data_IF_123459101939
#
_entry.id   IF_123459101939
#
_cell.length_a   1.000
_cell.length_b   1.000
_cell.length_c   1.000
_cell.angle_alpha   90.00
_cell.angle_beta   90.00
_cell.angle_gamma   90.00
#
_symmetry.space_group_name_H-M   'P 1'
#
loop_
_entity.id
_entity.type
_entity.pdbx_description
1 polymer ?
#
# COMPACT_ATOMS: atom_id res chain seq x y z
N UNK A 1 59.53 -16.11 -51.48
CA UNK A 1 59.57 -15.03 -50.53
C UNK A 1 58.20 -14.86 -49.81
N UNK A 2 58.16 -15.06 -48.59
CA UNK A 2 56.99 -14.91 -48.14
C UNK A 2 56.34 -13.74 -48.22
N UNK A 3 54.63 -14.15 -48.65
CA UNK A 3 53.56 -13.46 -48.10
C UNK A 3 52.68 -13.31 -46.98
N UNK A 4 53.38 -12.03 -45.95
CA UNK A 4 52.68 -12.60 -44.32
C UNK A 4 50.82 -12.66 -44.64
N UNK A 5 50.63 -13.55 -44.08
CA UNK A 5 48.68 -13.51 -43.23
C UNK A 5 49.06 -12.58 -42.03
N UNK A 6 48.49 -11.43 -41.88
CA UNK A 6 48.06 -10.87 -41.04
C UNK A 6 46.75 -11.72 -40.64
N UNK A 7 47.05 -12.31 -39.34
CA UNK A 7 45.57 -12.97 -38.64
C UNK A 7 44.75 -11.61 -37.43
N UNK A 8 43.85 -11.21 -38.17
CA UNK A 8 43.32 -9.96 -37.33
C UNK A 8 42.85 -10.65 -36.04
N UNK A 9 43.75 -10.29 -35.06
CA UNK A 9 43.66 -10.59 -33.61
C UNK A 9 43.29 -9.29 -32.70
N UNK A 10 41.97 -8.91 -32.59
CA UNK A 10 41.35 -7.97 -31.72
C UNK A 10 39.95 -8.38 -31.15
N UNK A 11 39.90 -8.81 -30.59
CA UNK A 11 39.13 -10.36 -29.44
C UNK A 11 38.03 -9.08 -29.14
N UNK A 12 37.25 -9.31 -29.19
CA UNK A 12 35.71 -8.62 -28.92
C UNK A 12 35.76 -7.95 -27.16
N UNK A 13 35.57 -6.80 -27.72
CA UNK A 13 35.43 -5.83 -26.52
C UNK A 13 34.33 -6.27 -25.55
N UNK A 14 34.50 -6.66 -24.24
CA UNK A 14 33.21 -6.53 -22.96
C UNK A 14 31.82 -6.68 -23.36
N UNK A 15 30.94 -7.83 -23.53
CA UNK A 15 29.94 -7.43 -22.93
C UNK A 15 29.90 -7.33 -21.72
N UNK A 16 29.85 -6.28 -20.74
CA UNK A 16 29.37 -6.34 -19.41
C UNK A 16 27.80 -5.92 -19.56
N UNK A 17 27.38 -7.49 -18.70
CA UNK A 17 25.84 -7.44 -18.63
C UNK A 17 25.90 -6.48 -17.13
N UNK A 18 25.71 -5.34 -16.81
CA UNK A 18 25.36 -4.79 -16.27
C UNK A 18 23.76 -5.59 -15.53
N UNK A 19 23.75 -6.86 -15.11
CA UNK A 19 22.00 -6.84 -14.27
C UNK A 19 21.54 -6.11 -13.26
N UNK A 20 21.29 -4.71 -13.71
CA UNK A 20 20.60 -3.57 -12.37
C UNK A 20 19.64 -4.63 -11.98
N UNK A 21 20.05 -5.27 -10.82
CA UNK A 21 18.82 -5.88 -9.56
C UNK A 21 17.81 -4.76 -9.62
N UNK A 22 17.01 -4.51 -9.99
CA UNK A 22 15.53 -3.86 -9.57
C UNK A 22 15.45 -4.06 -8.15
N UNK A 23 15.98 -3.30 -6.90
CA UNK A 23 15.84 -3.95 -5.44
C UNK A 23 14.17 -3.41 -5.58
N UNK A 24 13.11 -4.56 -5.76
CA UNK A 24 11.48 -4.18 -6.13
C UNK A 24 11.37 -4.02 -4.20
N UNK A 25 11.59 -2.26 -4.07
CA UNK A 25 10.76 -2.44 -2.85
C UNK A 25 9.58 -2.77 -2.21
N UNK A 26 9.43 -3.45 -1.21
CA UNK A 26 8.54 -4.24 -0.78
C UNK A 26 7.30 -3.35 -0.87
N UNK A 27 6.14 -3.93 -0.99
CA UNK A 27 4.92 -2.93 0.01
C UNK A 27 5.09 -3.24 1.14
N UNK A 28 4.94 -2.16 1.93
CA UNK A 28 4.90 -1.25 3.28
C UNK A 28 3.47 -0.92 3.78
N UNK A 29 3.12 -1.65 4.85
CA UNK A 29 2.18 -1.32 5.51
C UNK A 29 2.71 -0.42 6.76
N UNK A 30 2.09 0.59 6.96
CA UNK A 30 2.12 1.28 7.85
C UNK A 30 1.21 1.94 9.16
N UNK A 31 0.24 0.86 8.41
CA UNK A 31 -1.23 1.23 9.53
C UNK A 31 -1.68 2.12 9.65
N UNK A 32 -3.01 2.19 10.46
CA UNK A 32 -3.98 3.26 10.37
C UNK A 32 -3.47 4.49 11.06
N UNK A 33 -3.51 5.68 10.84
CA UNK A 33 -3.24 7.06 11.20
C UNK A 33 -3.90 7.16 12.90
N UNK A 34 -5.16 6.36 13.23
CA UNK A 34 -6.06 6.65 14.38
C UNK A 34 -6.93 5.06 13.91
N UNK A 35 -6.68 4.32 15.80
CA UNK A 35 -7.50 3.28 15.85
C UNK A 35 -8.79 3.41 16.75
N UNK A 36 -9.15 4.50 17.20
CA UNK A 36 -10.26 5.39 17.66
C UNK A 36 -10.62 6.12 16.86
N UNK A 37 -12.27 5.90 16.24
CA UNK A 37 -13.38 6.76 15.53
C UNK A 37 -13.94 7.55 16.02
N UNK A 38 -14.21 8.92 15.86
CA UNK A 38 -15.67 9.68 16.44
C UNK A 38 -15.71 10.20 15.65
N UNK A 39 -16.91 9.51 14.75
CA UNK A 39 -17.55 10.13 12.96
C UNK A 39 -18.72 11.60 13.87
N UNK A 40 -18.24 12.20 14.23
CA UNK A 40 -19.01 13.44 14.53
C UNK A 40 -18.88 14.81 13.64
N UNK A 41 -18.35 14.65 12.85
CA UNK A 41 -17.84 15.82 11.69
C UNK A 41 -17.20 17.21 12.51
N UNK A 42 -16.61 16.77 13.65
CA UNK A 42 -15.55 18.02 14.21
C UNK A 42 -14.19 17.78 13.65
N UNK A 43 -13.95 17.04 12.31
CA UNK A 43 -13.04 17.42 11.82
C UNK A 43 -11.24 16.14 11.99
N UNK A 44 -11.80 15.43 13.36
CA UNK A 44 -10.86 15.01 14.34
C UNK A 44 -11.17 13.50 14.64
N UNK A 45 -10.78 12.54 14.25
CA UNK A 45 -10.92 11.12 14.25
C UNK A 45 -12.35 10.49 13.25
N UNK A 46 -12.42 11.07 12.57
CA UNK A 46 -13.58 11.22 11.95
C UNK A 46 -13.52 10.05 10.95
N UNK A 47 -12.31 9.77 10.75
CA UNK A 47 -12.29 8.87 9.38
C UNK A 47 -11.14 7.79 9.67
N UNK A 48 -10.63 6.52 9.25
CA UNK A 48 -9.62 5.54 9.39
C UNK A 48 -8.63 6.20 8.72
N UNK A 49 -7.25 6.73 8.28
CA UNK A 49 -6.81 6.28 7.04
C UNK A 49 -5.65 5.63 7.11
N UNK A 50 -5.35 4.30 6.29
CA UNK A 50 -4.38 3.45 6.14
C UNK A 50 -3.40 3.66 4.99
N UNK A 51 -1.86 3.92 5.70
CA UNK A 51 -1.17 4.81 4.59
C UNK A 51 -0.59 2.76 4.65
N UNK A 52 0.62 3.33 3.13
CA UNK A 52 1.05 2.31 2.84
C UNK A 52 2.07 2.85 1.50
N UNK A 53 2.81 1.72 1.82
CA UNK A 53 3.67 2.28 0.53
C UNK A 53 4.23 1.60 -0.67
N UNK A 54 3.64 1.62 -1.66
CA UNK A 54 3.30 0.66 -2.72
C UNK A 54 4.41 0.75 -4.02
N UNK A 55 5.61 0.33 -3.92
CA UNK A 55 6.63 0.74 -4.73
C UNK A 55 6.38 -0.37 -6.34
N UNK A 56 5.74 -1.05 -6.63
CA UNK A 56 5.82 -2.02 -7.07
C UNK A 56 4.06 -1.45 -7.90
N UNK A 57 3.09 -0.58 -7.96
CA UNK A 57 1.95 -0.21 -8.13
C UNK A 57 1.29 -1.55 -7.88
N UNK A 58 1.72 -2.76 -7.28
CA UNK A 58 0.63 -3.27 -6.95
C UNK A 58 -0.90 -3.33 -6.89
N UNK A 59 -1.53 -4.77 -6.83
CA UNK A 59 -3.10 -4.15 -6.60
C UNK A 59 -2.89 -4.22 -4.95
N UNK A 60 -4.21 -3.34 -4.54
CA UNK A 60 -4.24 -3.22 -3.16
C UNK A 60 -5.94 -3.36 -2.67
N UNK A 61 -6.06 -4.79 -2.27
CA UNK A 61 -7.62 -4.30 -1.50
C UNK A 61 -7.74 -4.08 0.17
N UNK A 62 -8.82 -3.27 -0.06
CA UNK A 62 -8.98 -3.08 1.55
C UNK A 62 -10.31 -3.18 1.83
N UNK A 63 -10.64 -3.81 3.16
CA UNK A 63 -12.04 -4.04 3.52
C UNK A 63 -11.71 -3.81 4.92
N UNK A 64 -13.45 -3.42 5.25
CA UNK A 64 -14.04 -3.40 7.13
C UNK A 64 -14.64 -4.67 7.51
N UNK A 65 -15.00 -4.56 8.13
CA UNK A 65 -15.89 -6.10 8.75
C UNK A 65 -16.47 -5.68 10.03
N UNK A 66 -17.57 -6.07 10.18
CA UNK A 66 -17.67 -6.15 11.87
C UNK A 66 -16.98 -7.15 12.29
N UNK A 67 -17.20 -7.24 14.21
CA UNK A 67 -16.69 -8.16 14.92
C UNK A 67 -16.88 -10.00 14.90
N UNK A 68 -18.15 -10.04 14.44
CA UNK A 68 -18.79 -11.02 14.02
C UNK A 68 -18.54 -11.37 12.01
N UNK A 69 -17.45 -10.62 11.61
CA UNK A 69 -16.90 -11.04 10.26
C UNK A 69 -17.75 -10.67 8.93
N UNK A 70 -18.63 -9.89 8.98
CA UNK A 70 -19.84 -9.37 7.99
C UNK A 70 -18.85 -7.80 7.19
N UNK A 71 -18.77 -8.14 5.52
CA UNK A 71 -18.31 -6.99 5.37
C UNK A 71 -19.23 -5.77 5.42
N UNK A 72 -18.69 -5.09 5.76
CA UNK A 72 -19.65 -3.62 6.45
C UNK A 72 -18.76 -2.58 5.34
N UNK A 73 -17.46 -2.00 4.73
CA UNK A 73 -16.79 -1.50 3.28
C UNK A 73 -15.83 -2.09 2.66
N UNK A 74 -16.35 -2.10 1.53
CA UNK A 74 -14.79 -1.92 0.41
C UNK A 74 -14.21 -0.47 0.36
N UNK A 75 -12.72 -0.18 0.65
CA UNK A 75 -11.88 0.64 0.34
C UNK A 75 -11.81 0.95 -0.96
N UNK A 76 -11.85 2.43 -1.02
CA UNK A 76 -11.01 2.59 -2.05
C UNK A 76 -9.34 3.81 -2.17
N UNK A 77 -8.39 3.03 -3.28
CA UNK A 77 -7.33 3.15 -2.93
C UNK A 77 -6.89 5.00 -3.62
N UNK A 78 -6.70 5.70 -2.83
CA UNK A 78 -6.23 6.74 -3.05
C UNK A 78 -4.53 7.05 -3.45
N UNK A 79 -4.42 7.61 -4.66
CA UNK A 79 -2.88 8.22 -4.92
C UNK A 79 -2.25 9.36 -4.53
N UNK A 80 -3.17 10.48 -3.76
CA UNK A 80 -2.30 11.71 -3.22
C UNK A 80 -2.16 11.30 -1.76
N UNK A 81 -0.95 12.19 -1.50
CA UNK A 81 -0.93 12.74 -0.31
C UNK A 81 -1.33 12.83 0.34
N UNK A 82 -1.32 12.37 2.15
CA UNK A 82 -2.72 12.99 2.90
C UNK A 82 -1.88 13.16 4.50
N UNK A 83 -2.56 13.79 5.04
CA UNK A 83 -1.91 14.47 6.18
C UNK A 83 -1.15 13.60 6.96
N UNK A 84 -0.23 12.86 7.68
CA UNK A 84 0.07 12.17 8.53
C UNK A 84 0.23 11.03 8.63
N UNK A 85 0.55 10.67 6.87
CA UNK A 85 1.10 9.57 6.44
C UNK A 85 2.89 9.33 5.81
N UNK A 86 3.37 8.51 6.27
CA UNK A 86 5.02 8.85 6.02
C UNK A 86 5.13 9.17 4.73
N UNK A 87 6.16 10.32 4.42
CA UNK A 87 6.37 10.64 2.81
C UNK A 87 7.03 9.91 2.30
N UNK A 88 6.41 8.42 1.52
CA UNK A 88 7.38 7.97 0.68
C UNK A 88 7.51 8.41 -0.94
N UNK A 89 7.90 7.98 -1.73
CA UNK A 89 8.22 7.78 -2.97
C UNK A 89 6.90 7.85 -4.11
N UNK A 90 5.86 6.97 -3.10
CA UNK A 90 4.86 6.85 -4.03
C UNK A 90 3.76 6.28 -2.85
N UNK A 91 3.53 7.51 -1.94
CA UNK A 91 2.41 7.29 -0.97
C UNK A 91 1.01 7.24 -1.30
N UNK A 92 1.09 5.85 -1.05
CA UNK A 92 -0.90 5.40 -1.12
C UNK A 92 -1.86 5.72 -0.19
N UNK A 93 -3.17 5.62 -0.03
CA UNK A 93 -3.89 5.55 1.02
C UNK A 93 -5.18 4.96 1.37
N UNK A 94 -6.01 4.65 2.27
CA UNK A 94 -7.39 4.53 1.95
C UNK A 94 -7.90 4.95 3.08
N UNK A 95 -9.22 5.24 2.92
CA UNK A 95 -10.09 5.95 4.03
C UNK A 95 -11.16 4.67 4.09
N UNK A 96 -11.26 5.20 5.25
CA UNK A 96 -13.48 4.29 6.12
C UNK A 96 -13.76 5.61 6.92
N UNK A 97 -14.60 6.22 6.60
CA UNK A 97 -15.61 7.58 7.08
C UNK A 97 -16.36 6.67 8.32
N UNK A 98 -16.18 5.50 9.02
CA UNK A 98 -17.05 4.97 9.51
C UNK A 98 -18.26 4.52 8.95
N UNK A 99 -18.76 4.72 8.15
CA UNK A 99 -20.11 4.20 7.48
C UNK A 99 -20.18 2.96 6.61
N UNK A 100 -21.28 2.75 6.47
CA UNK A 100 -22.02 1.12 5.77
C UNK A 100 -23.17 1.76 4.79
N UNK A 101 -23.64 1.27 3.72
CA UNK A 101 -24.49 1.60 2.99
C UNK A 101 -24.74 3.33 3.56
N UNK A 102 -23.84 4.31 3.15
CA UNK A 102 -24.55 5.82 3.51
C UNK A 102 -24.56 5.76 5.06
N UNK A 103 -25.07 4.80 5.70
CA UNK A 103 -25.23 5.26 7.16
C UNK A 103 -23.61 4.67 8.45
N UNK A 104 -23.49 5.80 9.62
CA UNK A 104 -22.11 5.61 10.13
C UNK A 104 -22.91 4.82 10.72
N UNK A 105 -21.98 3.58 11.21
CA UNK A 105 -21.98 2.15 11.81
C UNK A 105 -21.86 2.22 12.99
N UNK A 106 -23.13 1.03 13.70
CA UNK A 106 -22.62 1.31 15.41
C UNK A 106 -22.05 1.06 15.98
N UNK A 107 -21.44 2.08 17.28
CA UNK A 107 -20.36 1.66 17.90
C UNK A 107 -20.17 1.09 18.70
N UNK A 108 -18.40 0.36 18.12
CA UNK A 108 -18.24 -0.70 18.72
C UNK A 108 -17.09 -1.57 17.92
N UNK A 109 -16.45 -2.24 17.79
CA UNK A 109 -15.20 -2.85 17.24
C UNK A 109 -15.52 -3.22 15.89
N UNK A 110 -14.63 -2.71 14.67
CA UNK A 110 -14.52 -3.29 13.71
C UNK A 110 -12.85 -3.86 12.81
N UNK A 111 -12.90 -4.58 12.09
CA UNK A 111 -11.42 -5.50 11.71
C UNK A 111 -11.34 -4.79 10.32
N UNK A 112 -9.68 -4.37 10.38
CA UNK A 112 -10.00 -4.01 8.50
C UNK A 112 -8.84 -5.24 8.15
N UNK A 113 -8.77 -5.40 7.09
CA UNK A 113 -8.01 -5.80 6.42
C UNK A 113 -7.81 -5.83 5.19
N UNK A 114 -6.23 -5.28 5.00
CA UNK A 114 -5.85 -5.02 3.91
C UNK A 114 -4.83 -5.79 2.95
N UNK A 115 -5.37 -6.72 2.08
CA UNK A 115 -4.05 -6.95 1.07
C UNK A 115 -3.78 -6.81 0.16
N UNK A 116 -2.05 -7.00 -0.18
CA UNK A 116 -1.39 -6.41 -1.16
C UNK A 116 0.13 -7.77 -1.04
N UNK A 117 0.16 -7.88 -2.82
CA UNK A 117 1.25 -8.82 -2.76
C UNK A 117 1.14 -9.74 -2.14
N UNK A 118 0.21 -10.92 -2.55
CA UNK A 118 0.07 -11.70 -1.53
C UNK A 118 -0.29 -11.85 0.12
N UNK A 119 0.36 -10.63 0.90
CA UNK A 119 0.39 -10.33 2.09
C UNK A 119 -0.90 -10.17 2.80
N UNK A 120 -1.89 -10.28 4.28
CA UNK A 120 -2.49 -9.64 4.47
C UNK A 120 -2.49 -9.06 5.91
N UNK A 121 -2.89 -8.09 6.03
CA UNK A 121 -2.53 -7.02 7.05
C UNK A 121 -4.03 -6.88 7.98
N UNK A 122 -4.38 -7.27 9.10
CA UNK A 122 -5.17 -7.62 9.66
C UNK A 122 -5.07 -5.99 10.81
N UNK A 123 -6.37 -5.74 11.74
CA UNK A 123 -6.17 -5.31 13.51
C UNK A 123 -7.81 -5.09 13.47
N UNK A 124 -7.71 -4.15 14.37
CA UNK A 124 -9.11 -3.21 15.06
C UNK A 124 -8.70 -1.88 14.74
N UNK A 125 -9.99 -1.42 14.95
CA UNK A 125 -10.72 0.22 14.98
C UNK A 125 -12.17 -0.36 15.49
N UNK A 126 -11.80 1.23 16.77
CA UNK A 126 -13.21 1.10 17.70
C UNK A 126 -13.44 2.50 17.32
N UNK A 127 -15.04 2.54 16.77
CA UNK A 127 -15.70 3.42 16.73
C UNK A 127 -16.71 3.91 18.17
N UNK A 128 -16.93 5.34 18.14
CA UNK A 128 -17.20 5.55 19.65
C UNK A 128 -18.42 6.74 19.42
N UNK A 129 -19.16 7.11 19.80
CA UNK A 129 -20.20 8.00 19.46
C UNK A 129 -20.56 8.48 20.82
#
# INVERSE_FOLDING_TARGET
MKQIKIAAAAAVILVLWATAIAQTAAFRFNGPLSRVLTPNSDGRNDVAIFCFDNFSDSDVEGKIFSLLGAEVARLELRRLPTAGCPLGNLPQHMIWNARSNGSIVSSGIYVYQIKAEGLSFTGSLVVVR
#
